data_IF_365108768370
#
_entry.id   IF_365108768370
#
_cell.length_a   1.000
_cell.length_b   1.000
_cell.length_c   1.000
_cell.angle_alpha   90.00
_cell.angle_beta   90.00
_cell.angle_gamma   90.00
#
_symmetry.space_group_name_H-M   'P 1'
#
loop_
_entity.id
_entity.type
_entity.pdbx_description
1 polymer ?
#
# COMPACT_ATOMS: atom_id res chain seq x y z
N UNK A 1 11.27 -1.44 8.37
CA UNK A 1 10.95 -2.45 7.86
C UNK A 1 10.71 -2.43 6.62
N UNK A 2 10.81 -3.78 5.80
CA UNK A 2 10.71 -3.48 4.43
C UNK A 2 10.28 -4.82 3.63
N UNK A 3 9.14 -5.08 2.80
CA UNK A 3 8.99 -6.31 2.50
C UNK A 3 8.62 -6.30 0.93
N UNK A 4 8.98 -7.10 0.09
CA UNK A 4 8.97 -7.43 -0.91
C UNK A 4 9.12 -8.76 -1.70
N UNK A 5 8.47 -9.25 -2.95
CA UNK A 5 8.87 -10.96 -3.70
C UNK A 5 10.35 -10.43 -3.89
N UNK A 6 10.96 -9.35 -3.89
CA UNK A 6 11.90 -9.75 -4.93
C UNK A 6 13.32 -9.36 -3.90
N UNK A 7 14.54 -9.89 -3.99
CA UNK A 7 15.39 -9.57 -2.88
C UNK A 7 15.88 -8.31 -3.31
N UNK A 8 16.84 -7.66 -2.12
CA UNK A 8 16.90 -5.59 -2.43
C UNK A 8 18.65 -6.46 -1.93
N UNK A 9 19.31 -5.20 -1.95
CA UNK A 9 20.65 -5.58 -1.17
C UNK A 9 20.23 -4.66 0.24
N UNK A 10 21.59 -5.22 1.22
CA UNK A 10 21.47 -4.99 2.70
C UNK A 10 21.34 -3.62 2.64
N UNK A 11 20.20 -2.41 3.38
CA UNK A 11 20.51 -1.31 3.67
C UNK A 11 20.48 -1.42 5.25
N UNK A 12 21.83 -0.72 5.53
CA UNK A 12 21.51 0.08 7.11
C UNK A 12 20.12 0.41 8.24
N UNK A 13 19.96 -0.49 9.31
CA UNK A 13 18.87 -0.08 9.53
C UNK A 13 17.44 -1.06 8.95
N UNK A 14 17.61 -0.96 8.14
CA UNK A 14 15.99 -1.77 7.37
C UNK A 14 16.19 -2.80 7.84
N UNK A 15 15.39 -3.96 8.21
CA UNK A 15 15.14 -5.43 8.21
C UNK A 15 14.34 -5.54 7.08
N UNK A 16 14.46 -6.16 6.20
CA UNK A 16 13.80 -6.62 4.93
C UNK A 16 13.12 -8.48 5.51
N UNK A 17 12.46 -8.36 4.52
CA UNK A 17 11.66 -9.92 4.23
C UNK A 17 11.16 -9.77 3.19
N UNK A 18 11.78 -11.05 2.54
CA UNK A 18 11.45 -11.64 1.27
C UNK A 18 10.43 -12.50 1.11
N UNK A 19 9.22 -12.02 0.99
CA UNK A 19 8.01 -13.01 0.65
C UNK A 19 6.65 -11.81 -0.21
N UNK A 20 5.95 -12.87 -0.70
CA UNK A 20 4.95 -12.04 -1.57
C UNK A 20 3.49 -11.75 -0.16
N UNK A 21 2.80 -10.59 0.01
CA UNK A 21 1.87 -10.34 1.21
C UNK A 21 0.59 -11.08 1.01
N UNK A 22 0.66 -11.53 -0.10
CA UNK A 22 -0.64 -12.35 -0.52
C UNK A 22 -0.49 -13.61 0.13
N UNK A 23 0.23 -14.41 -0.92
CA UNK A 23 0.60 -16.00 -0.55
C UNK A 23 1.34 -16.29 0.89
N UNK A 24 2.05 -15.31 1.34
CA UNK A 24 2.56 -15.89 2.34
C UNK A 24 2.58 -15.64 3.55
N UNK A 25 0.90 -15.02 4.15
CA UNK A 25 0.65 -14.39 5.06
C UNK A 25 1.39 -14.74 6.56
N UNK A 26 0.99 -15.95 6.45
CA UNK A 26 1.80 -16.52 7.38
C UNK A 26 3.25 -16.29 7.91
N UNK A 27 4.04 -16.02 7.07
CA UNK A 27 5.54 -15.86 7.01
C UNK A 27 5.32 -14.50 7.62
N UNK A 28 4.89 -13.59 7.13
CA UNK A 28 4.89 -12.27 7.47
C UNK A 28 4.24 -11.84 8.66
N UNK A 29 3.25 -12.62 9.07
CA UNK A 29 2.78 -12.77 10.37
C UNK A 29 3.83 -12.76 11.40
N UNK A 30 4.96 -13.95 11.21
CA UNK A 30 5.67 -14.28 12.11
C UNK A 30 7.15 -13.11 11.99
N UNK A 31 7.41 -12.85 11.03
CA UNK A 31 8.30 -12.18 11.35
C UNK A 31 7.98 -11.16 11.64
N UNK A 32 6.65 -10.50 11.27
CA UNK A 32 6.44 -9.50 12.15
C UNK A 32 6.26 -8.99 14.05
N UNK A 33 5.82 -10.60 14.21
CA UNK A 33 6.24 -10.81 15.62
C UNK A 33 4.81 -9.93 16.80
N UNK A 34 3.61 -9.37 15.37
CA UNK A 34 2.81 -8.68 16.38
C UNK A 34 3.15 -7.36 16.57
N UNK A 35 4.16 -6.77 15.91
CA UNK A 35 4.90 -5.22 16.08
C UNK A 35 3.96 -4.49 14.88
N UNK A 36 3.63 -3.47 15.95
CA UNK A 36 2.51 -2.50 15.10
C UNK A 36 3.96 -1.15 14.60
N UNK A 37 3.05 -0.71 13.72
CA UNK A 37 3.89 0.51 12.48
C UNK A 37 2.62 1.79 12.90
N UNK A 38 3.54 2.81 12.74
CA UNK A 38 3.30 4.80 12.71
C UNK A 38 2.54 4.52 11.47
N UNK A 39 3.47 3.97 10.52
CA UNK A 39 3.15 4.56 8.97
C UNK A 39 3.31 2.97 8.38
N UNK A 40 2.44 3.00 7.59
CA UNK A 40 2.38 1.50 6.14
C UNK A 40 2.42 2.37 4.90
N UNK A 41 3.40 2.37 4.56
CA UNK A 41 3.49 2.51 2.73
C UNK A 41 3.78 1.32 1.73
N UNK A 42 2.87 1.72 0.78
CA UNK A 42 2.59 0.65 -0.33
C UNK A 42 3.31 1.58 -1.83
N UNK A 43 4.02 1.36 -2.05
CA UNK A 43 4.56 1.63 -3.55
C UNK A 43 4.46 0.47 -4.55
N UNK A 44 3.76 -0.53 -4.31
CA UNK A 44 3.81 -1.78 -5.19
C UNK A 44 3.16 -1.25 -6.70
N UNK A 45 3.29 -2.28 -7.74
CA UNK A 45 2.68 -1.92 -9.30
C UNK A 45 3.26 -3.57 -9.48
N UNK A 46 1.81 -3.62 -9.96
CA UNK A 46 1.45 -4.85 -10.95
C UNK A 46 2.80 -4.60 -12.24
N UNK A 47 2.69 -6.20 -13.25
CA UNK A 47 3.26 -6.09 -14.37
C UNK A 47 2.30 -5.63 -15.14
N UNK A 48 2.71 -4.74 -15.92
CA UNK A 48 1.61 -3.82 -16.76
C UNK A 48 1.60 -5.10 -18.10
N UNK A 49 0.26 -5.64 -18.47
CA UNK A 49 -0.31 -6.14 -19.69
C UNK A 49 -0.72 -5.34 -20.07
N UNK A 50 -0.80 -3.66 -20.52
CA UNK A 50 -1.04 -2.92 -21.59
C UNK A 50 -2.37 -2.33 -22.00
N UNK A 51 -3.64 -3.49 -21.10
CA UNK A 51 -4.48 -3.40 -20.79
C UNK A 51 -5.17 -2.49 -19.89
N UNK A 52 -5.37 -1.36 -20.26
CA UNK A 52 -5.65 -0.22 -18.79
C UNK A 52 -6.76 -0.73 -17.94
N UNK A 53 -7.86 -1.11 -18.23
CA UNK A 53 -8.95 -1.80 -17.52
C UNK A 53 -8.41 -3.19 -16.46
N UNK A 54 -7.20 -4.16 -17.35
CA UNK A 54 -6.74 -5.19 -16.14
C UNK A 54 -5.77 -4.63 -15.30
N UNK A 55 -4.54 -3.78 -15.87
CA UNK A 55 -3.61 -3.05 -15.48
C UNK A 55 -4.68 -2.17 -13.88
N UNK A 56 -5.60 -1.57 -14.59
CA UNK A 56 -6.02 -0.69 -13.18
C UNK A 56 -6.83 -2.06 -12.14
N UNK A 57 -7.32 -2.72 -12.38
CA UNK A 57 -7.98 -3.89 -11.54
C UNK A 57 -6.80 -4.69 -10.80
N UNK A 58 -5.54 -4.97 -11.55
CA UNK A 58 -4.45 -5.38 -11.12
C UNK A 58 -3.97 -4.44 -9.52
N UNK A 59 -3.37 -3.10 -9.91
CA UNK A 59 -3.09 -2.22 -8.94
C UNK A 59 -3.82 -1.78 -8.00
N UNK A 60 -5.61 -2.09 -8.08
CA UNK A 60 -6.39 -2.22 -6.91
C UNK A 60 -6.35 -3.47 -6.42
N UNK A 61 -5.93 -4.04 -6.88
CA UNK A 61 -6.10 -5.70 -5.73
C UNK A 61 -4.30 -5.48 -4.93
N UNK A 62 -3.84 -4.70 -5.12
CA UNK A 62 -2.47 -5.01 -4.24
C UNK A 62 -2.20 -3.89 -3.54
N UNK A 63 -3.34 -2.23 -3.97
CA UNK A 63 -4.09 -1.36 -2.81
C UNK A 63 -4.90 -2.14 -1.95
N UNK A 64 -5.32 -3.16 -2.20
CA UNK A 64 -6.26 -3.84 -1.48
C UNK A 64 -5.83 -4.36 0.14
N UNK A 65 -4.68 -5.23 -0.42
CA UNK A 65 -3.60 -6.06 0.13
C UNK A 65 -3.04 -5.42 1.08
N UNK A 66 -2.26 -4.02 0.54
CA UNK A 66 -2.01 -2.96 1.35
C UNK A 66 -2.84 -2.48 2.35
N UNK A 67 -4.13 -1.98 2.09
CA UNK A 67 -4.93 -1.62 3.14
C UNK A 67 -5.02 -2.59 4.19
N UNK A 68 -4.89 -3.50 3.71
CA UNK A 68 -5.41 -4.99 5.05
C UNK A 68 -4.33 -5.14 5.94
N UNK A 69 -3.07 -5.03 5.20
CA UNK A 69 -2.14 -5.13 6.25
C UNK A 69 -2.20 -3.74 6.97
N UNK A 70 -2.34 -2.39 6.62
CA UNK A 70 -2.30 -1.42 7.60
C UNK A 70 -3.18 -1.49 8.65
N UNK A 71 -4.91 -1.85 8.34
CA UNK A 71 -5.15 -1.88 8.83
C UNK A 71 -5.35 -3.08 10.31
N UNK A 72 -4.60 -4.06 9.81
CA UNK A 72 -3.85 -5.01 11.04
C UNK A 72 -2.76 -4.52 11.30
N UNK A 73 -1.55 -3.74 10.81
CA UNK A 73 -0.73 -3.85 11.49
C UNK A 73 -0.39 -2.06 11.97
N UNK A 74 -1.39 -1.11 11.88
CA UNK A 74 -1.01 0.52 12.27
C UNK A 74 -1.46 0.11 13.90
N UNK A 75 -0.77 1.13 14.56
CA UNK A 75 -0.36 1.81 15.58
C UNK A 75 -2.84 3.34 15.45
N UNK A 76 -2.81 2.95 16.70
CA UNK A 76 -4.28 4.11 16.68
C UNK A 76 -2.79 5.74 16.38
N UNK A 77 -4.07 5.92 15.98
CA UNK A 77 -2.92 7.60 14.76
C UNK A 77 -2.15 7.73 13.90
N UNK A 78 -1.91 6.21 13.92
CA UNK A 78 -1.18 5.76 12.34
C UNK A 78 -1.19 6.23 11.14
N UNK A 79 -0.79 6.10 9.60
CA UNK A 79 -0.90 6.69 8.68
C UNK A 79 -1.09 5.30 7.53
N UNK A 80 -1.36 5.54 6.48
CA UNK A 80 -1.25 4.43 5.42
C UNK A 80 -1.48 5.21 3.86
N UNK A 81 -0.34 4.94 3.10
CA UNK A 81 0.11 5.64 1.83
C UNK A 81 0.25 4.38 1.29
N UNK A 82 -0.52 4.69 -0.24
CA UNK A 82 -0.61 3.68 -1.01
C UNK A 82 -0.48 4.35 -2.33
N UNK A 83 0.62 4.04 -3.40
CA UNK A 83 0.30 4.27 -4.68
C UNK A 83 -0.93 3.90 -5.37
N UNK A 84 -1.28 4.21 -6.21
CA UNK A 84 -2.08 4.00 -7.35
C UNK A 84 -2.07 4.58 -8.85
N UNK A 85 -2.97 4.84 -9.69
CA UNK A 85 -3.38 4.98 -11.00
C UNK A 85 -4.64 5.25 -10.90
N UNK A 86 -4.83 6.85 -11.66
CA UNK A 86 -6.25 6.94 -12.16
C UNK A 86 -6.79 6.31 -12.68
N UNK A 87 -8.39 6.06 -12.43
CA UNK A 87 -9.07 5.00 -12.61
C UNK A 87 -10.28 4.50 -12.15
N UNK A 88 -11.00 3.64 -12.90
CA UNK A 88 -12.51 3.64 -12.56
C UNK A 88 -13.03 3.22 -10.89
N UNK A 89 -11.60 2.22 -10.48
CA UNK A 89 -12.28 1.84 -8.85
C UNK A 89 -11.67 2.51 -7.91
N UNK A 90 -10.93 4.00 -8.25
CA UNK A 90 -10.23 4.45 -7.03
C UNK A 90 -10.98 4.62 -6.33
N UNK A 91 -12.09 5.23 -6.22
CA UNK A 91 -13.32 5.89 -5.65
C UNK A 91 -14.13 4.91 -5.04
N UNK A 92 -14.09 3.58 -5.03
CA UNK A 92 -14.65 2.44 -4.54
C UNK A 92 -14.02 2.09 -3.33
N UNK A 93 -12.35 1.81 -3.84
CA UNK A 93 -11.36 1.49 -2.64
C UNK A 93 -11.17 2.67 -1.78
N UNK A 94 -10.97 3.91 -2.15
CA UNK A 94 -11.16 5.08 -1.21
C UNK A 94 -11.84 5.39 -0.24
N UNK A 95 -13.67 5.10 -0.57
CA UNK A 95 -14.32 4.53 0.19
C UNK A 95 -14.42 3.32 1.09
N UNK A 96 -13.83 2.14 0.46
CA UNK A 96 -13.34 1.29 1.43
C UNK A 96 -12.38 1.78 3.00
N UNK A 97 -11.59 2.98 2.65
CA UNK A 97 -10.91 3.30 3.91
C UNK A 97 -11.27 4.19 4.64
N UNK A 98 -12.10 5.10 4.36
CA UNK A 98 -12.54 6.36 4.59
C UNK A 98 -13.34 5.77 6.01
N UNK A 99 -14.06 4.48 6.46
CA UNK A 99 -14.54 4.29 7.93
C UNK A 99 -13.56 4.23 9.01
N UNK A 100 -11.98 3.53 8.66
CA UNK A 100 -11.36 3.88 9.49
C UNK A 100 -9.90 4.84 9.84
N UNK A 101 -10.25 5.70 8.76
CA UNK A 101 -9.29 6.71 9.16
C UNK A 101 -10.18 8.13 9.59
N UNK A 102 -8.94 8.87 10.06
CA UNK A 102 -9.63 9.98 10.37
C UNK A 102 -9.94 11.14 9.00
N UNK A 103 -8.96 11.09 8.34
CA UNK A 103 -8.52 11.75 6.65
C UNK A 103 -8.20 10.98 5.61
N UNK A 104 -9.04 10.80 4.46
CA UNK A 104 -8.17 10.29 3.21
C UNK A 104 -8.39 10.96 2.10
N UNK A 105 -7.29 11.06 1.64
CA UNK A 105 -6.96 12.04 0.53
C UNK A 105 -6.62 11.77 -0.90
N UNK A 106 -6.56 12.14 -1.62
CA UNK A 106 -5.30 11.61 -2.79
C UNK A 106 -4.25 13.07 -2.78
N UNK A 107 -2.94 12.76 -3.13
CA UNK A 107 -1.65 13.33 -3.70
C UNK A 107 -1.54 12.78 -4.92
N UNK A 108 -0.57 13.98 -5.37
CA UNK A 108 -0.11 13.95 -6.85
C UNK A 108 1.08 14.36 -6.65
N UNK A 109 2.57 13.38 -6.76
CA UNK A 109 3.89 14.18 -6.25
C UNK A 109 4.32 15.14 -7.52
N UNK A 110 4.80 16.17 -6.88
CA UNK A 110 5.67 17.13 -8.23
C UNK A 110 6.74 16.49 -9.07
N UNK A 111 7.51 15.46 -8.70
CA UNK A 111 8.30 14.38 -9.14
C UNK A 111 7.42 13.28 -9.94
N UNK A 112 6.19 13.45 -10.14
CA UNK A 112 5.37 12.55 -10.80
C UNK A 112 5.34 13.27 -12.26
N UNK A 113 5.72 12.51 -13.37
CA UNK A 113 5.43 12.68 -14.64
C UNK A 113 3.60 13.51 -15.05
N UNK A 114 3.44 14.65 -16.15
CA UNK A 114 2.44 15.38 -16.42
C UNK A 114 1.88 14.12 -16.68
N UNK A 115 1.80 13.31 -17.68
CA UNK A 115 1.35 12.44 -18.86
C UNK A 115 1.22 11.15 -18.10
N UNK A 116 1.60 11.29 -16.52
CA UNK A 116 1.34 10.10 -15.75
C UNK A 116 -0.11 9.69 -14.95
N UNK A 117 -0.54 8.53 -14.79
CA UNK A 117 -1.72 8.62 -13.93
C UNK A 117 -1.67 7.83 -12.63
N UNK A 118 -0.09 8.35 -12.41
CA UNK A 118 -0.14 7.87 -10.91
C UNK A 118 -0.07 8.93 -10.06
N UNK A 119 -1.03 8.28 -8.93
CA UNK A 119 -1.07 9.59 -7.71
C UNK A 119 -1.31 8.83 -6.37
N UNK A 120 -0.77 8.96 -5.09
CA UNK A 120 -1.32 8.33 -4.11
C UNK A 120 -2.23 8.79 -3.22
N UNK A 121 -2.91 7.68 -2.08
CA UNK A 121 -3.72 7.85 -1.50
C UNK A 121 -3.20 7.37 -0.06
N UNK A 122 -3.47 9.10 0.58
CA UNK A 122 -2.59 9.30 2.01
C UNK A 122 -4.27 9.22 2.67
N UNK A 123 -3.66 8.23 3.51
CA UNK A 123 -5.07 8.13 5.09
C UNK A 123 -4.20 8.24 6.24
N UNK A 124 -4.88 8.98 6.99
CA UNK A 124 -4.28 9.95 8.28
C UNK A 124 -5.35 9.22 9.60
N UNK A 125 -4.77 9.51 10.71
CA UNK A 125 -5.27 9.52 12.17
C UNK A 125 -6.45 7.84 11.86
N UNK A 126 -5.21 6.59 11.71
CA UNK A 126 -6.35 5.43 11.84
C UNK A 126 -6.49 5.44 13.09
N UNK A 127 -8.37 4.92 13.36
CA UNK A 127 -9.23 4.85 13.96
C UNK A 127 -9.07 4.32 15.82
N UNK A 128 -8.20 3.29 14.99
CA UNK A 128 -8.09 1.64 15.74
C UNK A 128 -9.56 0.71 15.90
#
# INVERSE_FOLDING_TARGET
>A
MAVDIQSMEDIHNVSFVQCDIDSDHDLLNEKLSGRKFDVVLSDMAPKSCGHRQVDHANIINLCELARDIALEYLNPNGSFVTKLLHGEYEQEFKRSIMPHFGVVSYFKPKSSRKDSSEIYLVALKFKG
#
